data_IF_112904983008
#
_entry.id   IF_112904983008
#
_cell.length_a   1.000
_cell.length_b   1.000
_cell.length_c   1.000
_cell.angle_alpha   90.00
_cell.angle_beta   90.00
_cell.angle_gamma   90.00
#
_symmetry.space_group_name_H-M   'P 1'
#
loop_
_entity.id
_entity.type
_entity.pdbx_description
1 polymer ?
#
# COMPACT_ATOMS: atom_id res chain seq x y z
N UNK A 1 24.78 22.91 63.37
CA UNK A 1 25.18 22.02 62.77
C UNK A 1 24.86 23.02 61.27
N UNK A 2 25.76 22.19 59.92
CA UNK A 2 25.79 22.54 58.53
C UNK A 2 24.28 23.47 58.18
N UNK A 3 24.60 23.94 56.95
CA UNK A 3 23.21 24.52 56.04
C UNK A 3 22.84 23.61 54.95
N UNK A 4 22.08 23.71 55.15
CA UNK A 4 21.28 23.25 53.98
C UNK A 4 20.75 24.59 52.33
N UNK A 5 21.72 25.05 51.81
CA UNK A 5 21.06 25.85 51.00
C UNK A 5 21.15 24.83 49.28
N UNK A 6 19.84 25.90 48.79
CA UNK A 6 19.63 25.84 46.76
C UNK A 6 18.85 24.63 46.51
N UNK A 7 18.25 25.04 45.88
CA UNK A 7 17.31 24.40 44.53
C UNK A 7 15.75 24.34 45.79
N UNK A 8 15.21 25.12 44.80
CA UNK A 8 14.24 25.49 43.17
C UNK A 8 14.27 27.01 43.48
N UNK A 9 15.02 27.80 42.61
CA UNK A 9 14.73 28.90 41.73
C UNK A 9 13.81 28.32 40.57
N UNK A 10 12.38 28.91 40.49
CA UNK A 10 11.68 28.77 39.68
C UNK A 10 10.13 29.01 39.89
N UNK A 11 9.75 30.31 40.49
CA UNK A 11 8.85 30.46 41.09
C UNK A 11 7.97 31.29 39.62
N UNK A 12 8.67 31.47 38.21
CA UNK A 12 8.24 32.15 36.87
C UNK A 12 7.94 31.29 36.31
N UNK A 13 6.63 30.48 35.72
CA UNK A 13 6.00 29.95 34.82
C UNK A 13 4.79 30.27 34.10
N UNK A 14 4.19 31.50 34.98
CA UNK A 14 2.94 31.61 34.36
C UNK A 14 2.81 32.43 32.93
N UNK A 15 2.86 31.52 31.84
CA UNK A 15 2.35 31.36 30.49
C UNK A 15 1.52 29.90 30.42
N UNK A 16 0.36 30.44 30.44
CA UNK A 16 -0.87 29.86 29.70
C UNK A 16 -0.72 29.33 28.38
N UNK A 17 -0.57 27.95 28.11
CA UNK A 17 -0.07 27.64 26.98
C UNK A 17 -1.63 28.11 25.97
N UNK A 18 -1.65 29.39 25.70
CA UNK A 18 -2.94 29.73 24.56
C UNK A 18 -1.67 29.65 24.00
N UNK A 19 -1.09 28.96 23.02
CA UNK A 19 -0.45 28.39 21.65
C UNK A 19 -0.71 27.63 20.67
N UNK A 20 -2.14 27.08 20.77
CA UNK A 20 -2.38 26.52 20.09
C UNK A 20 -3.13 27.37 18.65
N UNK A 21 -1.89 27.56 17.81
CA UNK A 21 -2.00 27.93 16.78
C UNK A 21 -2.76 26.86 16.22
N UNK A 22 -3.82 27.39 14.82
CA UNK A 22 -4.55 26.49 14.17
C UNK A 22 -3.61 25.61 13.32
N UNK A 23 -3.96 24.34 13.12
CA UNK A 23 -2.96 23.73 12.50
C UNK A 23 -2.73 24.40 10.69
N UNK A 24 -1.56 24.38 10.39
CA UNK A 24 -1.32 25.09 9.43
C UNK A 24 -1.64 24.04 8.13
N UNK A 25 -1.83 24.44 6.95
CA UNK A 25 -2.43 23.61 6.01
C UNK A 25 -1.16 22.13 5.81
N UNK A 26 0.17 22.61 6.09
CA UNK A 26 0.99 22.12 6.27
C UNK A 26 1.26 20.81 7.43
N UNK A 27 0.59 21.14 8.72
CA UNK A 27 0.54 20.47 9.53
C UNK A 27 -0.72 19.39 9.48
N UNK A 28 -1.73 19.38 8.97
CA UNK A 28 -2.58 18.56 8.27
C UNK A 28 -2.50 17.71 7.31
N UNK A 29 -1.55 17.99 6.49
CA UNK A 29 -0.84 17.10 5.44
C UNK A 29 -0.29 16.09 6.69
N UNK A 30 0.58 16.39 7.17
CA UNK A 30 1.29 15.63 8.10
C UNK A 30 0.64 14.59 8.87
N UNK A 31 -0.29 14.87 9.50
CA UNK A 31 -1.66 14.27 10.20
C UNK A 31 -2.11 13.45 9.30
N UNK A 32 -2.37 13.87 8.35
CA UNK A 32 -2.96 12.74 7.14
C UNK A 32 -2.06 12.01 7.06
N UNK A 33 -0.87 11.82 6.50
CA UNK A 33 -0.16 11.06 6.29
C UNK A 33 0.41 9.63 7.76
N UNK A 34 0.27 10.20 9.16
CA UNK A 34 0.66 9.58 10.40
C UNK A 34 -1.51 8.70 10.40
N UNK A 35 -2.28 9.23 9.49
CA UNK A 35 -3.44 8.04 9.71
C UNK A 35 -3.64 7.00 8.33
N UNK A 36 -2.95 7.50 7.89
CA UNK A 36 -2.29 6.49 6.38
C UNK A 36 -1.84 5.15 6.78
N UNK A 37 -0.48 5.71 7.40
CA UNK A 37 0.39 4.90 8.04
C UNK A 37 0.05 3.78 9.02
N UNK A 38 -0.68 4.43 9.74
CA UNK A 38 -1.10 3.75 10.90
C UNK A 38 -2.28 2.70 10.89
N UNK A 39 -3.09 3.15 9.79
CA UNK A 39 -4.34 2.75 9.04
C UNK A 39 -3.39 1.20 7.83
N UNK A 40 -2.53 1.83 7.53
CA UNK A 40 -2.21 0.65 6.82
C UNK A 40 -1.07 -0.25 7.79
N UNK A 41 -0.68 -0.13 9.08
CA UNK A 41 -0.25 -1.07 9.76
C UNK A 41 -0.72 -1.74 10.37
N UNK A 42 -2.00 -1.01 10.68
CA UNK A 42 -3.40 -1.83 11.53
C UNK A 42 -4.00 -2.89 10.94
N UNK A 43 -4.01 -2.88 9.32
CA UNK A 43 -4.86 -4.02 8.29
C UNK A 43 -3.66 -4.73 8.11
N UNK A 44 -2.76 -4.41 8.13
CA UNK A 44 -1.48 -5.63 8.04
C UNK A 44 -1.56 -6.51 9.08
N UNK A 45 -1.36 -5.88 10.53
CA UNK A 45 -1.67 -6.87 12.07
C UNK A 45 -2.70 -7.43 12.32
N UNK A 46 -3.96 -7.39 10.87
CA UNK A 46 -4.95 -8.15 11.15
C UNK A 46 -5.00 -9.56 9.91
N UNK A 47 -4.15 -8.83 8.99
CA UNK A 47 -4.06 -10.04 8.33
C UNK A 47 -3.02 -11.01 8.44
N UNK A 48 -1.87 -10.47 9.11
CA UNK A 48 -1.46 -11.37 10.22
C UNK A 48 -1.85 -11.99 11.48
N UNK A 49 -2.83 -11.83 12.45
CA UNK A 49 -3.55 -12.55 12.61
C UNK A 49 -4.37 -13.71 12.58
N UNK A 50 -4.63 -13.70 10.96
CA UNK A 50 -5.24 -14.77 10.43
C UNK A 50 -4.32 -15.58 9.82
N UNK A 51 -2.91 -15.84 10.23
CA UNK A 51 -2.30 -16.92 9.70
C UNK A 51 -1.78 -17.29 10.93
N UNK A 52 -2.38 -19.09 10.76
CA UNK A 52 -1.60 -19.76 12.08
C UNK A 52 -0.28 -19.61 11.74
N UNK A 53 0.58 -19.48 11.41
CA UNK A 53 2.30 -19.27 11.72
C UNK A 53 2.56 -17.92 10.75
N UNK A 54 2.96 -16.44 11.42
CA UNK A 54 3.51 -16.04 10.59
C UNK A 54 5.20 -15.88 11.02
N UNK A 55 5.75 -15.72 9.56
CA UNK A 55 7.41 -15.91 8.89
C UNK A 55 8.24 -15.18 10.33
N UNK A 56 8.74 -15.40 10.81
CA UNK A 56 9.69 -14.22 11.57
C UNK A 56 10.14 -13.03 10.68
N UNK A 57 10.69 -13.39 9.26
CA UNK A 57 10.85 -12.15 8.40
C UNK A 57 10.32 -11.54 7.92
N UNK A 58 8.62 -11.66 8.03
CA UNK A 58 7.72 -10.86 8.13
C UNK A 58 7.07 -10.17 9.61
N UNK A 59 7.67 -11.18 10.35
CA UNK A 59 7.24 -10.52 12.18
C UNK A 59 8.64 -9.01 11.91
N UNK A 60 9.87 -9.13 11.85
CA UNK A 60 11.05 -8.14 11.45
C UNK A 60 10.36 -7.04 10.68
N UNK A 61 10.33 -7.38 9.36
CA UNK A 61 9.58 -5.92 9.01
C UNK A 61 8.26 -5.35 9.31
N UNK A 62 7.40 -5.90 9.64
CA UNK A 62 6.06 -5.68 10.67
C UNK A 62 6.77 -4.46 11.82
N UNK A 63 7.97 -4.99 12.45
CA UNK A 63 8.35 -4.35 13.73
C UNK A 63 9.63 -3.11 13.37
N UNK A 64 10.07 -3.14 11.94
CA UNK A 64 10.27 -2.19 11.53
C UNK A 64 9.60 -0.90 10.92
N UNK A 65 8.64 -1.40 10.03
CA UNK A 65 7.71 -0.91 9.67
C UNK A 65 6.62 0.17 10.73
N UNK A 66 6.49 -1.08 11.51
CA UNK A 66 5.97 -0.20 12.89
C UNK A 66 7.01 1.05 13.59
N UNK A 67 8.29 0.95 13.78
CA UNK A 67 9.08 1.80 14.05
C UNK A 67 9.61 3.24 13.39
N UNK A 68 9.21 3.05 12.46
CA UNK A 68 8.98 3.94 11.09
C UNK A 68 7.96 4.78 11.38
N UNK A 69 6.90 4.18 11.75
CA UNK A 69 5.25 4.97 11.95
C UNK A 69 5.30 5.80 12.97
N UNK A 70 5.97 4.92 14.32
CA UNK A 70 6.24 6.01 15.42
C UNK A 70 7.48 7.01 15.07
N UNK A 71 8.16 6.83 14.49
CA UNK A 71 9.20 7.88 14.27
C UNK A 71 8.48 8.99 13.43
N UNK A 72 7.52 8.60 12.26
CA UNK A 72 6.99 9.61 11.57
C UNK A 72 6.07 10.48 12.59
N UNK A 73 5.47 9.81 13.47
CA UNK A 73 4.46 10.75 14.69
C UNK A 73 5.38 11.49 15.66
N UNK A 74 6.83 10.79 15.89
CA UNK A 74 7.59 11.82 16.68
C UNK A 74 8.60 12.73 16.00
N UNK A 75 8.31 13.20 14.55
CA UNK A 75 9.04 13.88 13.98
C UNK A 75 7.97 15.09 13.56
N UNK A 76 6.30 14.69 13.89
CA UNK A 76 5.23 15.60 13.69
C UNK A 76 5.72 16.16 14.79
N UNK A 77 5.29 15.58 16.09
CA UNK A 77 5.18 16.28 17.06
C UNK A 77 6.35 17.40 17.67
N UNK A 78 7.72 17.07 16.76
CA UNK A 78 8.56 18.04 16.72
C UNK A 78 8.69 19.17 15.56
N UNK A 79 7.75 19.24 14.83
CA UNK A 79 7.73 19.98 13.72
C UNK A 79 8.78 19.45 12.47
N UNK A 80 8.89 18.37 12.69
CA UNK A 80 10.62 18.43 11.31
C UNK A 80 9.40 17.61 10.41
N UNK A 81 9.08 18.56 9.11
CA UNK A 81 8.31 17.55 8.14
C UNK A 81 9.11 16.93 6.79
N UNK A 82 10.41 17.05 7.24
CA UNK A 82 11.11 16.43 6.00
C UNK A 82 11.64 14.87 6.78
N UNK A 83 11.66 14.86 8.03
CA UNK A 83 12.02 13.76 8.36
C UNK A 83 10.59 13.18 8.82
N UNK A 84 9.47 13.52 8.80
CA UNK A 84 8.28 13.05 8.89
C UNK A 84 7.76 12.42 7.48
N UNK A 85 8.13 12.86 6.35
CA UNK A 85 8.02 12.28 4.99
C UNK A 85 8.78 11.33 4.60
N UNK A 86 10.04 11.60 4.85
CA UNK A 86 11.10 9.74 4.78
C UNK A 86 10.49 8.77 5.91
N UNK A 87 10.23 9.12 6.92
CA UNK A 87 9.79 7.99 8.24
C UNK A 87 8.62 7.79 7.77
N UNK A 88 7.41 8.07 6.57
CA UNK A 88 6.01 8.27 5.98
C UNK A 88 6.63 6.78 4.77
N UNK A 89 7.32 7.73 4.29
CA UNK A 89 7.62 6.65 2.66
C UNK A 89 8.58 5.28 3.15
N UNK A 90 9.78 5.48 3.62
CA UNK A 90 10.03 4.05 4.17
C UNK A 90 9.02 2.62 5.35
N UNK A 91 7.96 3.67 6.01
CA UNK A 91 7.22 2.49 6.77
C UNK A 91 5.62 2.09 5.28
N UNK A 92 5.90 2.66 4.40
CA UNK A 92 5.03 2.34 3.35
C UNK A 92 5.61 1.40 2.43
N UNK A 93 6.81 1.54 1.91
CA UNK A 93 7.83 0.76 1.19
C UNK A 93 7.69 -0.66 2.41
N UNK A 94 8.26 -0.66 3.51
CA UNK A 94 8.08 -1.73 4.26
C UNK A 94 6.80 -2.61 4.16
N UNK A 95 5.66 -1.90 4.73
CA UNK A 95 4.20 -2.48 4.57
C UNK A 95 3.75 -3.11 3.17
N UNK A 96 4.15 -2.39 1.96
CA UNK A 96 4.06 -3.05 0.50
C UNK A 96 4.71 -3.95 0.81
N UNK A 97 6.38 -4.38 1.07
CA UNK A 97 6.80 -5.28 0.85
C UNK A 97 6.59 -6.69 1.77
N UNK A 98 5.52 -6.18 3.11
CA UNK A 98 4.77 -7.12 3.69
C UNK A 98 3.59 -8.05 3.39
N UNK A 99 3.22 -6.82 2.69
CA UNK A 99 1.32 -7.42 1.75
C UNK A 99 1.87 -8.43 0.26
N UNK A 100 3.36 -8.19 -0.40
CA UNK A 100 3.79 -8.80 -0.86
C UNK A 100 4.02 -10.47 -0.61
N UNK A 101 5.15 -10.49 0.63
CA UNK A 101 4.92 -11.68 1.56
C UNK A 101 4.01 -12.32 1.66
N UNK A 102 2.97 -12.20 2.14
CA UNK A 102 1.51 -12.22 2.52
C UNK A 102 0.65 -12.87 1.68
N UNK A 103 0.88 -12.25 0.34
CA UNK A 103 0.24 -12.39 -0.80
C UNK A 103 1.21 -14.21 -0.98
N UNK A 104 2.40 -14.15 -1.48
CA UNK A 104 3.00 -14.84 -1.65
C UNK A 104 3.16 -16.15 -0.88
N UNK A 105 2.60 -16.20 0.82
CA UNK A 105 2.55 -16.90 1.55
C UNK A 105 1.02 -17.74 1.26
N UNK A 106 -0.02 -16.97 1.15
CA UNK A 106 -1.02 -17.48 0.65
C UNK A 106 -1.35 -18.71 -0.63
N UNK A 107 -0.12 -18.33 -1.29
CA UNK A 107 0.38 -19.17 -2.40
C UNK A 107 0.87 -20.56 -1.78
N UNK A 108 1.45 -20.31 -0.62
CA UNK A 108 2.92 -21.50 -0.69
C UNK A 108 1.56 -22.74 0.65
N UNK A 109 0.80 -22.12 1.15
CA UNK A 109 -0.20 -23.03 2.00
C UNK A 109 -0.79 -24.31 1.41
N UNK A 110 -1.26 -24.46 -0.19
CA UNK A 110 -1.31 -25.77 -1.12
C UNK A 110 -0.71 -26.49 -1.32
N UNK A 111 0.66 -26.68 -0.10
CA UNK A 111 0.99 -27.93 -0.26
C UNK A 111 1.69 -28.89 0.82
N UNK A 112 0.37 -29.35 1.57
CA UNK A 112 0.06 -30.59 2.02
C UNK A 112 -0.58 -31.12 1.84
N UNK A 113 -0.31 -32.28 1.52
CA UNK A 113 -1.12 -33.56 1.13
C UNK A 113 -2.68 -33.72 0.51
N UNK A 114 -3.23 -34.54 -0.16
CA UNK A 114 -4.26 -34.50 -1.03
C UNK A 114 -5.02 -35.40 -0.20
N UNK A 115 -6.34 -34.76 0.33
CA UNK A 115 -7.40 -35.21 0.36
C UNK A 115 -8.75 -34.61 -0.61
N UNK A 116 -9.19 -35.37 -1.12
CA UNK A 116 -10.12 -35.31 -2.19
C UNK A 116 -11.22 -34.59 -1.45
N UNK A 117 -11.12 -33.03 -1.56
CA UNK A 117 -12.49 -32.72 -1.60
C UNK A 117 -12.76 -31.22 -2.54
N UNK A 118 -13.82 -31.79 -3.65
CA UNK A 118 -13.96 -30.69 -4.44
C UNK A 118 -14.69 -29.89 -3.93
N UNK A 119 -13.98 -28.82 -3.71
CA UNK A 119 -14.28 -27.16 -3.85
C UNK A 119 -13.69 -26.01 -4.15
N UNK A 120 -14.25 -25.93 -5.82
CA UNK A 120 -13.25 -25.21 -6.41
C UNK A 120 -13.55 -24.22 -6.30
N UNK A 121 -13.91 -23.32 -4.99
CA UNK A 121 -14.49 -21.65 -4.39
C UNK A 121 -13.28 -20.92 -3.91
N UNK A 122 -12.83 -20.43 -4.98
CA UNK A 122 -11.70 -19.12 -4.18
C UNK A 122 -12.59 -19.01 -2.88
N UNK A 123 -11.35 -18.87 -1.80
CA UNK A 123 -11.34 -18.05 -0.36
C UNK A 123 -12.15 -16.75 -0.29
N UNK A 124 -12.57 -16.42 0.07
CA UNK A 124 -13.36 -14.95 0.45
C UNK A 124 -11.83 -14.11 0.09
N UNK A 125 -10.94 -13.86 0.93
CA UNK A 125 -9.61 -13.17 1.10
C UNK A 125 -9.08 -13.06 -0.39
N UNK A 126 -9.49 -14.46 -1.23
CA UNK A 126 -8.30 -14.70 -2.34
C UNK A 126 -9.64 -13.72 -3.24
N UNK A 127 -10.46 -13.66 -3.42
CA UNK A 127 -11.58 -13.11 -4.06
C UNK A 127 -11.37 -12.10 -4.05
N UNK A 128 -11.43 -11.22 -2.81
CA UNK A 128 -11.32 -9.84 -2.82
C UNK A 128 -9.86 -9.06 -3.19
N UNK A 129 -8.79 -10.01 -3.23
CA UNK A 129 -7.64 -9.71 -3.14
C UNK A 129 -7.34 -9.84 -5.22
N UNK A 130 -7.93 -10.50 -5.40
CA UNK A 130 -7.96 -10.62 -6.59
C UNK A 130 -8.78 -9.52 -7.47
N UNK A 131 -10.17 -9.18 -6.81
CA UNK A 131 -11.01 -7.96 -7.05
C UNK A 131 -10.35 -6.46 -7.02
N UNK A 132 -9.96 -6.26 -6.26
CA UNK A 132 -9.27 -5.20 -6.14
C UNK A 132 -7.63 -5.18 -7.24
N UNK A 133 -7.04 -6.06 -7.49
CA UNK A 133 -5.93 -6.12 -8.61
C UNK A 133 -6.33 -6.17 -10.11
N UNK A 134 -7.76 -6.24 -10.51
CA UNK A 134 -8.77 -5.97 -11.62
C UNK A 134 -9.12 -4.79 -11.31
N UNK A 135 -9.37 -4.23 -10.41
CA UNK A 135 -9.75 -2.81 -10.43
C UNK A 135 -8.52 -1.76 -10.58
N UNK A 136 -7.30 -2.18 -10.30
CA UNK A 136 -6.25 -1.40 -10.12
C UNK A 136 -5.63 -1.37 -11.62
N UNK A 137 -5.61 -2.72 -12.27
CA UNK A 137 -4.99 -2.76 -13.53
C UNK A 137 -6.01 -1.78 -14.70
N UNK A 138 -7.01 -2.28 -14.73
CA UNK A 138 -8.70 -1.51 -15.41
C UNK A 138 -8.06 0.16 -15.21
N UNK A 139 -8.03 0.40 -14.04
CA UNK A 139 -7.68 1.83 -13.61
C UNK A 139 -6.51 2.26 -14.56
N UNK A 140 -5.34 1.67 -14.38
CA UNK A 140 -4.22 1.84 -15.34
C UNK A 140 -4.23 2.10 -16.66
N UNK A 141 -5.11 0.97 -17.17
CA UNK A 141 -5.53 0.81 -18.63
C UNK A 141 -6.07 2.05 -18.93
N UNK A 142 -7.04 2.17 -18.31
CA UNK A 142 -8.20 3.50 -18.53
C UNK A 142 -6.90 4.83 -18.85
N UNK A 143 -6.33 5.09 -17.96
CA UNK A 143 -5.02 5.81 -17.58
C UNK A 143 -4.39 6.09 -19.27
N UNK A 144 -3.90 4.83 -19.44
CA UNK A 144 -2.85 5.03 -20.59
C UNK A 144 -3.57 4.88 -22.29
N UNK A 145 -4.88 4.34 -22.33
CA UNK A 145 -6.06 4.65 -23.31
C UNK A 145 -6.47 6.22 -23.21
N UNK A 146 -6.43 7.18 -22.44
CA UNK A 146 -6.34 8.87 -21.75
C UNK A 146 -5.55 8.99 -22.85
N UNK A 147 -3.96 8.91 -22.18
CA UNK A 147 -3.00 8.93 -22.97
C UNK A 147 -3.10 9.25 -24.17
N UNK A 148 -3.35 8.09 -24.75
CA UNK A 148 -2.95 7.39 -26.17
C UNK A 148 -3.68 8.29 -26.78
N UNK A 149 -5.35 8.87 -26.40
CA UNK A 149 -6.08 9.09 -27.39
C UNK A 149 -5.98 10.76 -27.22
N UNK A 150 -5.63 11.31 -26.34
CA UNK A 150 -5.17 12.73 -26.13
C UNK A 150 -3.84 13.23 -27.16
N UNK A 151 -3.35 11.83 -27.23
CA UNK A 151 -1.65 12.65 -28.10
C UNK A 151 -2.05 12.07 -29.17
N UNK A 152 -3.26 11.41 -29.63
CA UNK A 152 -3.48 11.02 -31.43
C UNK A 152 -2.51 9.55 -31.51
N UNK A 153 -2.24 8.99 -30.47
CA UNK A 153 -1.62 7.50 -30.74
C UNK A 153 -2.47 6.52 -30.89
N UNK A 154 -2.16 5.58 -32.03
CA UNK A 154 -3.13 4.77 -32.59
C UNK A 154 -3.03 3.15 -31.06
N UNK A 155 -2.92 2.65 -30.40
CA UNK A 155 -2.95 1.81 -29.40
C UNK A 155 -4.09 1.41 -29.18
N UNK A 156 -4.50 0.17 -29.68
CA UNK A 156 -6.03 -0.64 -29.50
C UNK A 156 -6.21 -1.42 -28.31
N UNK A 157 -6.75 -0.46 -27.33
CA UNK A 157 -6.88 -1.18 -25.92
C UNK A 157 -8.59 -2.38 -26.07
N UNK A 158 -8.87 -2.60 -27.01
CA UNK A 158 -9.88 -3.71 -27.24
C UNK A 158 -9.59 -5.15 -26.66
N UNK A 159 -8.83 -5.56 -26.89
CA UNK A 159 -7.60 -6.84 -26.28
C UNK A 159 -7.63 -6.88 -24.75
N UNK A 160 -7.10 -5.27 -24.18
CA UNK A 160 -7.00 -5.16 -22.79
C UNK A 160 -8.61 -4.99 -21.92
N UNK A 161 -10.30 -4.57 -22.41
CA UNK A 161 -10.99 -4.30 -22.02
C UNK A 161 -11.65 -5.71 -22.18
N UNK A 162 -11.67 -7.11 -23.17
CA UNK A 162 -12.11 -8.04 -23.07
C UNK A 162 -11.25 -8.70 -21.72
N UNK A 163 -10.07 -8.82 -21.62
CA UNK A 163 -8.90 -9.46 -20.89
C UNK A 163 -9.68 -8.89 -19.36
N UNK A 164 -10.40 -7.34 -19.13
CA UNK A 164 -10.72 -7.27 -17.60
C UNK A 164 -12.09 -7.72 -17.36
N UNK A 165 -12.58 -7.25 -18.43
CA UNK A 165 -14.07 -7.99 -18.47
C UNK A 165 -14.48 -9.35 -18.11
N UNK A 166 -13.32 -10.39 -19.13
CA UNK A 166 -13.05 -11.98 -18.37
C UNK A 166 -12.63 -12.26 -17.30
N UNK A 167 -11.32 -11.51 -16.53
CA UNK A 167 -11.08 -11.76 -15.56
C UNK A 167 -12.13 -11.16 -14.44
N UNK A 168 -12.92 -10.30 -14.52
CA UNK A 168 -14.19 -10.02 -13.83
C UNK A 168 -15.35 -11.05 -14.20
N UNK A 169 -15.84 -11.72 -14.82
CA UNK A 169 -16.64 -12.67 -15.05
C UNK A 169 -15.92 -14.61 -14.08
N UNK A 170 -14.46 -14.48 -14.63
CA UNK A 170 -13.93 -15.85 -14.41
C UNK A 170 -13.80 -15.26 -12.74
N UNK A 171 -13.52 -14.35 -11.56
CA UNK A 171 -14.02 -13.93 -10.56
C UNK A 171 -15.32 -14.38 -10.13
N UNK A 172 -16.04 -13.99 -10.89
CA UNK A 172 -17.76 -14.62 -10.20
C UNK A 172 -18.22 -15.73 -10.04
N UNK A 173 -17.32 -16.74 -11.11
CA UNK A 173 -17.74 -18.42 -11.42
C UNK A 173 -16.44 -19.16 -10.83
N UNK A 174 -15.23 -18.39 -9.97
CA UNK A 174 -14.23 -18.99 -9.02
C UNK A 174 -13.32 -19.55 -9.89
N UNK A 175 -13.39 -19.29 -11.28
CA UNK A 175 -12.36 -20.33 -11.88
C UNK A 175 -10.63 -18.88 -12.10
N UNK A 176 -10.12 -18.70 -10.88
CA UNK A 176 -8.55 -18.40 -10.26
C UNK A 176 -7.43 -18.23 -11.02
N UNK A 177 -7.89 -19.57 -12.08
CA UNK A 177 -6.50 -19.45 -12.95
C UNK A 177 -6.62 -18.52 -13.83
N UNK A 178 -7.87 -19.05 -14.43
CA UNK A 178 -8.01 -17.96 -15.38
C UNK A 178 -7.86 -16.43 -15.64
N UNK A 179 -8.90 -16.20 -13.89
CA UNK A 179 -8.15 -14.71 -13.56
C UNK A 179 -6.77 -14.51 -13.56
N UNK A 180 -5.86 -15.20 -13.18
CA UNK A 180 -4.80 -14.65 -12.73
C UNK A 180 -3.89 -14.75 -14.24
N UNK A 181 -4.15 -15.36 -14.87
CA UNK A 181 -3.86 -15.75 -16.57
C UNK A 181 -4.30 -13.96 -17.29
N UNK A 182 -5.42 -14.09 -17.53
CA UNK A 182 -5.83 -12.36 -17.60
C UNK A 182 -5.36 -11.51 -17.05
N UNK A 183 -4.96 -11.48 -16.14
CA UNK A 183 -4.59 -10.42 -15.22
C UNK A 183 -2.94 -10.46 -15.69
N UNK A 184 -2.18 -11.33 -15.94
CA UNK A 184 -0.51 -11.50 -16.52
C UNK A 184 -0.91 -10.65 -18.14
N UNK A 185 -1.74 -11.22 -18.85
CA UNK A 185 -1.84 -10.76 -20.26
C UNK A 185 -2.16 -9.12 -20.62
N UNK A 186 -2.97 -8.93 -19.08
CA UNK A 186 -3.28 -7.44 -19.61
C UNK A 186 -2.14 -6.31 -18.51
N UNK A 187 -1.62 -6.78 -17.67
CA UNK A 187 -0.36 -6.22 -17.51
C UNK A 187 0.69 -6.22 -18.59
N UNK A 188 0.87 -7.22 -18.99
CA UNK A 188 2.16 -7.32 -20.28
C UNK A 188 1.55 -6.27 -21.64
N UNK A 189 0.08 -5.76 -21.95
CA UNK A 189 -0.33 -5.39 -22.67
C UNK A 189 -0.11 -4.18 -21.95
N UNK A 190 -0.43 -3.91 -20.90
CA UNK A 190 0.04 -2.08 -19.99
C UNK A 190 1.88 -1.86 -20.33
N UNK A 191 2.66 -2.96 -20.15
CA UNK A 191 3.83 -2.82 -20.11
C UNK A 191 4.43 -2.04 -21.59
N UNK A 192 3.47 -2.84 -22.84
CA UNK A 192 4.10 -2.65 -24.03
C UNK A 192 3.32 -1.14 -24.90
N UNK A 193 2.00 -0.74 -24.26
CA UNK A 193 1.42 0.37 -24.34
C UNK A 193 1.93 1.70 -23.55
N UNK A 194 2.76 1.49 -22.68
CA UNK A 194 3.61 2.65 -21.72
C UNK A 194 4.74 2.86 -22.30
N UNK A 195 5.30 1.24 -22.93
CA UNK A 195 6.68 1.79 -23.54
C UNK A 195 6.05 2.15 -25.27
N UNK A 196 5.10 1.89 -25.74
CA UNK A 196 5.09 2.44 -27.11
C UNK A 196 4.81 4.42 -26.92
N UNK A 197 4.00 4.74 -25.77
CA UNK A 197 3.53 5.77 -25.48
C UNK A 197 4.88 6.42 -25.76
N UNK A 198 6.22 6.20 -24.87
CA UNK A 198 7.29 6.68 -24.52
C UNK A 198 8.01 6.98 -25.56
N UNK A 199 8.15 5.73 -26.61
CA UNK A 199 8.84 5.90 -27.57
C UNK A 199 8.23 7.36 -28.82
N UNK A 200 6.71 7.32 -28.64
CA UNK A 200 6.11 8.02 -29.50
C UNK A 200 6.26 9.62 -28.40
N UNK A 201 6.79 9.70 -27.28
CA UNK A 201 6.82 10.91 -26.77
C UNK A 201 8.20 11.44 -27.54
N UNK A 202 9.36 10.47 -27.55
CA UNK A 202 10.83 11.10 -27.84
C UNK A 202 10.53 11.54 -29.23
N UNK A 203 9.98 11.03 -30.51
CA UNK A 203 9.73 11.42 -31.41
C UNK A 203 8.98 12.62 -32.25
N UNK A 204 8.65 13.19 -30.80
CA UNK A 204 8.10 14.39 -30.93
C UNK A 204 8.97 15.60 -30.69
N UNK A 205 9.95 15.43 -29.95
CA UNK A 205 10.67 16.02 -29.66
C UNK A 205 11.80 16.24 -30.23
#
# INVERSE_FOLDING_TARGET
>A
MKPLAFVLLALVGSMVLTNLSAPSYADSQLIALLKIATQAQNNIGIQLSQLNKVPNDIKQLYNQGSGETNALAQSISKNDADSAKKHFLSAMAIFKSINYKISSLASVTTTIQPSQTTSNQPSQIDTLRLKDEINRIQKLGDGLKTIATKNKIGIDFTKFDVLMQDASKNLVIGNVNQVNNDLKIAQQFLLDANHSLTEAAKKKR
#
